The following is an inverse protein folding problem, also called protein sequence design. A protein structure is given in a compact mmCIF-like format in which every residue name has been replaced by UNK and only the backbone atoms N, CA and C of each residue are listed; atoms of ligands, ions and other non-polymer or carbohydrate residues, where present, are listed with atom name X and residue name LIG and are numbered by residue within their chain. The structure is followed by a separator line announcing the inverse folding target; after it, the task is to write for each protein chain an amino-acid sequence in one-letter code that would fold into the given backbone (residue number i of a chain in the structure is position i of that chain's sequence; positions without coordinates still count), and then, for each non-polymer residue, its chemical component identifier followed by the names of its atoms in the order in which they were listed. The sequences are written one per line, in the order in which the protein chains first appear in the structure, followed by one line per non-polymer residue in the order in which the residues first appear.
data_IF_856002870492
#
_entry.id   IF_856002870492
#
_cell.length_a   1.000
_cell.length_b   1.000
_cell.length_c   1.000
_cell.angle_alpha   90.00
_cell.angle_beta   90.00
_cell.angle_gamma   90.00
#
_symmetry.space_group_name_H-M   'P 1'
#
loop_
_entity.id
_entity.type
_entity.pdbx_description
1 polymer ?
#
# COMPACT_ATOMS: atom_id res chain seq x y z
N UNK A 1 -2.89 -19.03 -9.10
CA UNK A 1 -2.01 -18.89 -8.04
C UNK A 1 -1.66 -17.16 -7.61
N UNK A 2 -0.80 -16.98 -6.32
CA UNK A 2 -1.26 -15.42 -6.27
C UNK A 2 0.53 -15.09 -6.61
N UNK A 3 0.65 -13.84 -6.70
CA UNK A 3 1.77 -13.08 -7.02
C UNK A 3 2.80 -13.19 -5.97
N UNK A 4 4.07 -12.39 -5.91
CA UNK A 4 5.12 -12.87 -5.15
C UNK A 4 4.73 -11.84 -3.91
N UNK A 5 4.96 -11.98 -3.13
CA UNK A 5 4.40 -11.11 -1.66
C UNK A 5 5.45 -10.14 -1.76
N UNK A 6 5.58 -8.89 -1.16
CA UNK A 6 5.86 -7.60 -1.41
C UNK A 6 5.96 -7.25 -0.01
N UNK A 7 7.62 -6.81 -0.29
CA UNK A 7 8.17 -6.07 1.42
C UNK A 7 7.27 -4.81 1.82
N UNK A 8 7.28 -4.67 3.34
CA UNK A 8 6.73 -3.70 3.48
C UNK A 8 6.70 -3.26 4.83
N UNK A 9 6.51 -2.17 4.94
CA UNK A 9 6.68 -1.97 6.56
C UNK A 9 4.69 -1.26 7.11
N UNK A 10 4.67 -1.99 8.13
CA UNK A 10 3.17 -1.60 8.39
C UNK A 10 3.32 -0.77 10.40
N UNK A 11 3.09 0.65 9.83
CA UNK A 11 2.87 1.36 11.59
C UNK A 11 1.66 1.04 12.04
N UNK A 12 1.83 0.86 13.20
CA UNK A 12 0.82 1.03 14.58
C UNK A 12 -0.25 1.42 14.06
N UNK A 13 -1.76 1.22 14.44
CA UNK A 13 -2.95 1.98 14.45
C UNK A 13 -2.87 3.34 15.07
N UNK A 14 -3.15 4.27 14.00
CA UNK A 14 -3.19 5.66 14.57
C UNK A 14 -4.80 5.64 15.10
N UNK A 15 -5.42 5.76 16.33
CA UNK A 15 -6.62 6.52 16.50
C UNK A 15 -6.78 8.03 16.32
N UNK A 16 -8.11 7.91 15.61
CA UNK A 16 -8.43 9.34 15.05
C UNK A 16 -9.52 9.94 16.11
N UNK A 17 -9.53 10.53 16.85
CA UNK A 17 -10.49 10.97 17.63
C UNK A 17 -10.64 12.49 17.48
N UNK A 18 -12.11 12.74 16.81
CA UNK A 18 -12.57 14.32 16.44
C UNK A 18 -13.40 14.25 17.83
N UNK A 19 -13.03 15.52 18.80
CA UNK A 19 -13.95 15.55 19.96
C UNK A 19 -13.29 15.73 21.53
N UNK A 20 -14.80 15.80 21.94
CA UNK A 20 -14.20 15.73 23.70
C UNK A 20 -13.11 14.57 24.08
N UNK A 21 -12.31 14.11 24.71
CA UNK A 21 -11.53 12.84 24.66
C UNK A 21 -12.92 12.22 25.94
N UNK A 22 -13.41 13.00 27.03
CA UNK A 22 -14.30 12.66 27.78
C UNK A 22 -15.76 12.43 27.22
N UNK A 23 -15.69 12.04 26.04
CA UNK A 23 -17.19 11.50 25.64
C UNK A 23 -16.78 9.80 25.89
N UNK A 24 -17.91 9.17 26.80
CA UNK A 24 -17.84 7.99 26.67
C UNK A 24 -18.85 6.74 25.78
N UNK A 25 -19.21 7.58 24.99
CA UNK A 25 -19.91 7.03 23.63
C UNK A 25 -18.74 7.50 22.53
N UNK A 26 -17.91 7.12 21.92
CA UNK A 26 -17.19 7.31 20.63
C UNK A 26 -17.13 5.97 19.57
N UNK A 27 -17.92 6.43 18.85
CA UNK A 27 -17.09 5.12 17.65
C UNK A 27 -16.15 5.27 17.27
N UNK A 28 -14.81 4.07 17.15
CA UNK A 28 -13.77 4.33 16.44
C UNK A 28 -13.11 4.53 15.09
N UNK A 29 -12.84 5.35 14.90
CA UNK A 29 -11.96 5.41 13.99
C UNK A 29 -9.95 5.40 14.00
N UNK A 30 -9.59 4.39 13.08
CA UNK A 30 -7.75 4.25 13.38
C UNK A 30 -7.50 3.82 11.91
N UNK A 31 -6.36 4.25 11.63
CA UNK A 31 -5.64 4.72 10.17
C UNK A 31 -4.04 3.78 10.61
N UNK A 32 -3.90 3.13 9.86
CA UNK A 32 -2.56 1.64 9.57
C UNK A 32 -1.85 2.67 7.97
N UNK A 33 -0.60 2.95 8.25
CA UNK A 33 0.15 3.48 7.36
C UNK A 33 0.66 2.65 7.13
N UNK A 34 0.88 1.95 5.52
CA UNK A 34 2.17 1.32 5.40
C UNK A 34 2.80 1.73 4.22
N UNK A 35 3.95 1.09 4.32
CA UNK A 35 5.16 1.86 3.36
C UNK A 35 6.13 0.60 3.03
N UNK A 36 6.34 1.19 1.76
CA UNK A 36 7.40 -0.11 0.90
C UNK A 36 8.66 0.30 1.14
N UNK A 37 9.69 -0.36 1.62
CA UNK A 37 11.00 -0.13 1.68
C UNK A 37 11.88 0.95 0.69
N UNK A 38 11.40 -0.04 -0.62
CA UNK A 38 12.24 0.76 -1.96
C UNK A 38 11.80 2.16 -2.14
N UNK A 39 12.69 2.83 -2.61
CA UNK A 39 12.31 4.00 -3.77
C UNK A 39 11.65 3.98 -4.64
N UNK A 40 11.52 2.88 -5.15
CA UNK A 40 10.98 2.26 -6.37
C UNK A 40 9.53 2.07 -5.74
N UNK A 41 7.97 2.83 -6.96
CA UNK A 41 7.01 2.77 -6.72
C UNK A 41 6.78 0.98 -7.05
N UNK A 42 5.53 0.13 -6.56
CA UNK A 42 5.53 -0.54 -6.43
C UNK A 42 3.80 -1.18 -7.08
N UNK A 43 3.84 -2.06 -8.01
CA UNK A 43 1.96 -2.38 -8.44
C UNK A 43 1.81 -3.31 -7.60
N UNK A 44 0.48 -3.19 -7.44
CA UNK A 44 -0.53 -3.82 -6.10
C UNK A 44 -1.06 -5.09 -6.78
N UNK A 45 -0.91 -6.43 -6.88
CA UNK A 45 -1.96 -7.16 -7.20
C UNK A 45 -3.41 -7.64 -6.37
N UNK A 46 -2.99 -8.02 -5.03
CA UNK A 46 -3.46 -7.89 -3.67
C UNK A 46 -3.15 -7.93 -2.71
N UNK A 47 -4.53 -7.70 -1.56
CA UNK A 47 -4.19 -7.33 -0.10
C UNK A 47 -4.66 -8.25 0.52
N UNK A 48 -4.08 -9.10 1.58
CA UNK A 48 -5.19 -9.87 2.36
C UNK A 48 -4.89 -9.85 3.74
N UNK A 49 -5.69 -9.50 4.59
CA UNK A 49 -5.53 -9.86 5.95
C UNK A 49 -6.38 -10.38 6.95
N UNK A 50 -6.60 -10.62 8.45
CA UNK A 50 -7.30 -11.01 8.90
C UNK A 50 -7.61 -9.81 9.91
N UNK A 51 -9.28 -9.62 9.41
CA UNK A 51 -9.89 -9.05 10.44
C UNK A 51 -9.85 -9.12 12.04
N UNK A 52 -9.11 -8.01 12.78
CA UNK A 52 -9.87 -7.54 14.19
C UNK A 52 -10.35 -6.32 14.90
N UNK A 53 -11.94 -7.19 14.64
CA UNK A 53 -13.40 -6.16 15.13
C UNK A 53 -13.35 -5.07 14.11
N UNK A 54 -12.69 -4.60 13.42
CA UNK A 54 -12.95 -3.73 12.30
C UNK A 54 -14.51 -3.86 11.77
N UNK A 55 -15.08 -2.76 11.52
CA UNK A 55 -16.44 -2.89 10.37
C UNK A 55 -16.95 -2.58 9.54
N UNK A 56 -15.98 -1.30 9.12
CA UNK A 56 -15.60 -0.62 7.60
C UNK A 56 -14.49 -0.52 7.33
N UNK A 57 -13.70 -0.81 6.02
CA UNK A 57 -12.39 -0.41 5.40
C UNK A 57 -12.38 0.58 4.55
N UNK A 58 -11.83 1.44 4.43
CA UNK A 58 -11.73 2.35 3.33
C UNK A 58 -10.02 2.15 2.95
N UNK A 59 -9.90 2.37 1.98
CA UNK A 59 -7.67 1.58 1.18
C UNK A 59 -7.70 3.31 0.56
N UNK A 60 -6.50 4.05 0.52
CA UNK A 60 -5.94 4.88 0.07
C UNK A 60 -4.51 4.54 0.04
N UNK A 61 -4.59 4.88 -1.43
CA UNK A 61 -3.13 4.72 -2.04
C UNK A 61 -2.40 5.72 -2.48
N UNK A 62 -0.86 6.11 -2.15
CA UNK A 62 -0.28 7.38 -2.80
C UNK A 62 0.75 7.09 -3.84
N UNK A 63 0.02 7.32 -4.97
CA UNK A 63 0.35 7.40 -6.37
C UNK A 63 1.54 8.10 -6.96
N UNK A 64 2.63 7.79 -7.79
CA UNK A 64 3.31 8.55 -8.24
C UNK A 64 2.91 8.81 -9.67
N UNK A 65 2.63 9.72 -9.84
CA UNK A 65 2.08 10.36 -11.25
C UNK A 65 3.30 11.21 -12.16
N UNK A 66 3.62 10.82 -13.42
CA UNK A 66 4.78 11.32 -14.17
C UNK A 66 3.84 12.53 -14.94
N UNK A 67 3.67 13.89 -15.12
CA UNK A 67 3.02 14.46 -15.88
C UNK A 67 3.91 15.04 -17.32
N UNK A 68 3.32 15.32 -18.51
CA UNK A 68 3.62 15.62 -19.50
C UNK A 68 5.02 15.89 -20.39
N UNK A 69 5.33 16.94 -18.60
CA UNK A 69 6.48 17.47 -18.56
C UNK A 69 7.25 16.79 -17.60
N UNK A 70 7.61 15.66 -17.70
CA UNK A 70 8.51 14.66 -16.50
C UNK A 70 8.35 14.79 -15.67
N UNK A 71 7.69 15.61 -14.73
CA UNK A 71 7.59 16.88 -13.96
C UNK A 71 6.83 15.09 -12.46
N UNK A 72 7.70 14.76 -11.61
CA UNK A 72 6.77 13.65 -10.69
C UNK A 72 5.88 14.45 -9.36
N UNK A 73 4.97 13.82 -9.90
CA UNK A 73 3.92 14.12 -8.64
C UNK A 73 3.44 13.40 -7.33
N UNK A 74 3.45 13.62 -6.35
CA UNK A 74 2.41 12.03 -5.65
C UNK A 74 1.24 13.00 -4.90
N UNK A 75 0.32 11.64 -5.68
CA UNK A 75 -1.24 12.37 -5.20
C UNK A 75 -1.62 10.77 -4.23
N UNK A 76 -2.79 11.55 -3.35
CA UNK A 76 -3.79 10.23 -2.74
C UNK A 76 -4.59 10.16 -3.62
N UNK A 77 -4.76 8.82 -3.54
CA UNK A 77 -5.99 8.81 -4.34
C UNK A 77 -7.25 7.62 -3.51
N UNK A 78 -8.50 7.13 -3.57
CA UNK A 78 -9.38 6.28 -2.73
C UNK A 78 -9.46 4.79 -3.89
N UNK A 79 -8.19 4.28 -3.21
CA UNK A 79 -8.81 2.80 -3.73
C UNK A 79 -9.95 2.16 -3.65
N UNK A 80 -10.33 1.95 -2.32
CA UNK A 80 -11.48 1.56 -1.61
C UNK A 80 -12.31 2.13 -0.79
N UNK A 81 -13.33 2.22 -0.87
CA UNK A 81 -14.19 3.45 0.07
C UNK A 81 -15.25 2.54 1.08
N UNK A 82 -15.73 2.50 2.55
CA UNK A 82 -16.26 2.07 3.00
C UNK A 82 -16.60 0.53 2.66
N UNK A 83 -15.97 -0.28 2.23
CA UNK A 83 -16.11 -1.70 2.39
C UNK A 83 -16.52 -2.28 4.17
N UNK A 84 -17.82 -3.32 3.76
CA UNK A 84 -18.00 -3.94 4.76
C UNK A 84 -17.53 -5.04 5.20
N UNK A 85 -16.67 -5.02 6.26
CA UNK A 85 -16.06 -6.17 7.12
C UNK A 85 -16.73 -6.92 7.89
N UNK A 86 -17.95 -6.48 9.02
CA UNK A 86 -18.87 -6.50 9.83
C UNK A 86 -20.54 -6.64 9.14
N UNK A 87 -20.83 -7.49 8.70
CA UNK A 87 -22.47 -7.58 8.37
C UNK A 87 -23.06 -6.42 9.48
N UNK A 88 -22.93 -6.99 10.92
CA UNK A 88 -23.38 -6.62 11.78
C UNK A 88 -22.31 -6.09 12.61
N UNK A 89 -21.95 -4.43 12.99
CA UNK A 89 -20.72 -3.79 13.52
C UNK A 89 -21.23 -4.81 15.13
N UNK A 90 -22.24 -4.83 15.57
CA UNK A 90 -22.32 -5.05 17.48
C UNK A 90 -22.51 -6.32 17.32
N UNK A 91 -22.21 -7.40 16.46
CA UNK A 91 -21.97 -8.77 16.34
C UNK A 91 -20.35 -9.36 15.88
N UNK A 92 -19.80 -10.54 16.62
CA UNK A 92 -18.79 -10.83 16.24
C UNK A 92 -18.81 -11.87 14.73
N UNK A 93 -19.97 -11.48 14.17
CA UNK A 93 -19.55 -12.09 12.70
C UNK A 93 -19.00 -11.55 11.61
N UNK A 94 -17.80 -12.16 10.99
CA UNK A 94 -16.81 -11.68 10.25
C UNK A 94 -15.76 -11.18 11.15
N UNK A 95 -16.05 -10.70 12.16
CA UNK A 95 -14.85 -10.12 13.25
C UNK A 95 -13.25 -10.66 13.05
N UNK A 96 -13.24 -11.76 13.19
CA UNK A 96 -12.02 -12.28 13.26
C UNK A 96 -11.22 -13.38 11.24
N UNK A 97 -12.13 -13.04 10.29
CA UNK A 97 -12.05 -13.55 9.37
C UNK A 97 -11.05 -12.80 8.26
N UNK A 98 -10.48 -13.58 7.38
CA UNK A 98 -9.53 -13.61 6.60
C UNK A 98 -10.26 -12.74 5.49
N UNK A 99 -9.72 -11.87 4.68
CA UNK A 99 -10.50 -11.06 3.78
C UNK A 99 -9.24 -10.78 2.65
N UNK A 100 -9.39 -10.82 1.48
CA UNK A 100 -8.55 -10.70 0.30
C UNK A 100 -9.34 -9.81 -0.57
N UNK A 101 -8.57 -8.79 -1.13
CA UNK A 101 -9.08 -7.59 -1.59
C UNK A 101 -8.46 -7.81 -2.92
N UNK A 102 -8.80 -8.42 -4.57
CA UNK A 102 -8.14 -8.29 -5.79
C UNK A 102 -8.06 -6.96 -6.21
N UNK A 103 -7.43 -6.57 -6.90
CA UNK A 103 -6.92 -5.59 -7.76
C UNK A 103 -8.01 -4.87 -8.36
N UNK A 104 -9.02 -5.71 -9.34
CA UNK A 104 -10.41 -5.59 -9.83
C UNK A 104 -11.31 -5.09 -8.56
N UNK A 105 -10.86 -5.22 -7.81
CA UNK A 105 -11.86 -4.58 -6.79
C UNK A 105 -11.27 -2.96 -6.19
N UNK A 106 -10.30 -2.35 -6.38
CA UNK A 106 -10.28 -1.24 -6.39
C UNK A 106 -10.46 -0.70 -7.58
N UNK A 107 -11.21 0.60 -7.40
CA UNK A 107 -11.53 1.66 -7.71
C UNK A 107 -10.88 2.23 -9.29
N UNK A 108 -9.34 2.68 -8.50
CA UNK A 108 -8.19 2.66 -9.62
C UNK A 108 -7.31 1.62 -9.44
N UNK A 109 -6.59 1.84 -10.59
CA UNK A 109 -5.33 1.03 -10.93
C UNK A 109 -4.13 1.13 -9.60
N UNK A 110 -4.07 0.56 -9.04
CA UNK A 110 -3.20 0.25 -8.13
C UNK A 110 -1.90 0.06 -8.56
N UNK A 111 -1.28 0.86 -9.57
CA UNK A 111 -0.37 0.67 -9.77
C UNK A 111 1.10 1.96 -9.46
N UNK A 112 1.90 2.17 -9.40
CA UNK A 112 3.15 3.09 -9.05
C UNK A 112 3.13 3.15 -7.52
N UNK A 113 2.41 2.69 -6.33
CA UNK A 113 2.22 2.62 -4.77
C UNK A 113 3.46 2.93 -4.45
N UNK A 114 3.48 4.04 -3.73
CA UNK A 114 4.31 4.40 -2.83
C UNK A 114 4.24 4.15 -1.33
N UNK A 115 2.94 4.21 -0.57
CA UNK A 115 2.30 4.04 0.31
C UNK A 115 0.72 3.74 0.58
N UNK A 116 0.52 2.63 1.58
CA UNK A 116 -1.22 2.77 1.76
C UNK A 116 -1.44 2.82 2.86
N UNK A 117 -2.53 3.83 2.79
CA UNK A 117 -3.45 4.01 4.15
C UNK A 117 -4.58 3.23 4.23
N UNK A 118 -5.11 2.80 5.74
CA UNK A 118 -5.73 1.80 5.83
C UNK A 118 -6.80 2.65 7.05
N UNK A 119 -7.90 3.05 6.74
CA UNK A 119 -9.05 3.70 7.18
C UNK A 119 -9.59 2.53 7.98
N UNK A 120 -9.60 2.36 8.97
CA UNK A 120 -10.52 1.70 9.69
C UNK A 120 -11.57 2.19 10.26
N UNK A 121 -12.81 1.60 10.52
CA UNK A 121 -13.93 2.59 11.36
C UNK A 121 -14.80 1.68 12.12
N UNK A 122 -15.36 1.38 13.42
CA UNK A 122 -15.98 0.74 13.73
C UNK A 122 -16.50 1.15 14.92
N UNK A 123 -18.19 1.93 14.35
CA UNK A 123 -19.99 2.24 14.61
C UNK A 123 -19.70 1.90 16.10
N UNK A 124 -19.40 0.69 16.53
CA UNK A 124 -19.78 -0.20 17.36
C UNK A 124 -19.10 0.14 18.47
N UNK A 125 -19.92 0.69 19.75
CA UNK A 125 -19.01 1.52 21.08
C UNK A 125 -18.75 -0.43 21.84
N UNK A 126 -19.56 -1.21 21.44
CA UNK A 126 -19.33 -2.33 22.21
C UNK A 126 -17.52 -2.58 22.50
N UNK A 127 -16.73 -2.32 21.22
CA UNK A 127 -15.49 -2.72 20.66
C UNK A 127 -14.62 -1.70 21.25
N UNK A 128 -13.61 -2.33 22.10
CA UNK A 128 -12.93 -0.79 22.60
C UNK A 128 -11.51 -0.93 22.09
N UNK A 129 -11.03 -2.05 21.47
CA UNK A 129 -10.21 -2.12 20.27
C UNK A 129 -10.65 -2.78 19.21
N UNK A 130 -9.78 -2.61 17.71
CA UNK A 130 -10.29 -2.93 16.74
C UNK A 130 -8.85 -2.24 15.97
N UNK A 131 -8.70 -3.57 14.90
CA UNK A 131 -8.06 -3.08 13.90
C UNK A 131 -7.63 -4.20 12.80
N UNK A 132 -6.72 -4.41 12.21
CA UNK A 132 -6.46 -5.61 11.17
C UNK A 132 -4.69 -5.81 11.74
N UNK A 133 -4.77 -7.56 11.59
CA UNK A 133 -3.58 -8.25 11.90
C UNK A 133 -3.39 -9.02 10.40
N UNK A 134 -2.06 -9.94 10.35
CA UNK A 134 -1.66 -10.30 9.05
C UNK A 134 -1.55 -9.40 7.72
N UNK A 135 -1.63 -8.82 7.71
CA UNK A 135 -1.50 -7.58 6.56
C UNK A 135 -0.41 -7.82 5.76
N UNK A 136 -1.48 -8.43 4.33
CA UNK A 136 0.02 -8.81 3.42
C UNK A 136 0.03 -8.17 2.32
N UNK A 137 0.69 -7.64 1.43
CA UNK A 137 0.09 -7.26 -0.24
C UNK A 137 1.02 -8.18 -0.92
N UNK A 138 0.65 -8.41 -2.17
CA UNK A 138 1.28 -9.23 -3.50
C UNK A 138 1.21 -8.07 -4.13
N UNK A 139 2.24 -8.85 -5.74
CA UNK A 139 2.51 -7.97 -6.90
C UNK A 139 1.43 -8.45 -7.65
N UNK A 140 1.06 -8.41 -8.58
CA UNK A 140 0.23 -8.42 -9.93
C UNK A 140 0.88 -10.40 -10.60
N UNK A 141 0.05 -10.76 -11.20
CA UNK A 141 0.41 -12.42 -11.88
C UNK A 141 1.09 -11.37 -13.06
N UNK A 142 2.11 -12.20 -13.25
CA UNK A 142 2.67 -11.47 -14.45
C UNK A 142 2.26 -12.77 -15.52
N UNK A 143 1.03 -12.37 -16.24
CA UNK A 143 0.87 -13.80 -17.09
C UNK A 143 1.48 -13.48 -18.38
N UNK A 144 2.22 -12.95 -18.45
CA UNK A 144 3.23 -12.38 -19.69
C UNK A 144 4.20 -13.32 -19.45
N UNK A 145 4.40 -13.98 -17.87
CA UNK A 145 5.60 -15.34 -18.06
C UNK A 145 4.98 -16.64 -18.17
N UNK A 146 3.68 -16.82 -18.05
CA UNK A 146 2.73 -18.19 -18.17
C UNK A 146 2.60 -17.99 -20.02
N UNK A 147 2.38 -16.84 -20.70
CA UNK A 147 2.37 -16.90 -22.17
C UNK A 147 3.62 -17.36 -22.55
N UNK A 148 4.67 -16.71 -22.07
CA UNK A 148 6.23 -17.26 -23.07
C UNK A 148 6.82 -17.86 -22.84
N UNK A 149 6.43 -18.72 -20.84
CA UNK A 149 6.68 -20.38 -21.15
C UNK A 149 6.23 -21.19 -22.13
N UNK A 150 4.58 -20.87 -22.56
CA UNK A 150 3.69 -21.93 -23.45
C UNK A 150 4.04 -21.45 -24.34
N UNK A 151 4.65 -20.49 -24.99
CA UNK A 151 4.73 -20.22 -26.64
C UNK A 151 6.78 -20.83 -26.58
N UNK A 152 7.69 -21.01 -25.71
CA UNK A 152 8.56 -21.48 -25.48
C UNK A 152 8.51 -22.90 -25.12
N UNK A 153 7.54 -23.55 -24.35
CA UNK A 153 7.29 -25.38 -25.18
C UNK A 153 6.78 -25.60 -26.05
N UNK A 154 5.58 -24.56 -26.40
CA UNK A 154 4.75 -25.04 -27.81
C UNK A 154 5.84 -24.81 -29.37
N UNK A 155 6.62 -24.48 -29.06
CA UNK A 155 7.87 -24.11 -30.06
C UNK A 155 8.49 -24.91 -31.05
N UNK A 156 7.71 -25.71 -32.09
CA UNK A 156 8.26 -26.26 -33.60
C UNK A 156 9.63 -25.58 -33.34
N UNK A 157 10.94 -26.00 -33.72
CA UNK A 157 11.76 -24.91 -33.88
C UNK A 157 12.10 -25.07 -35.59
N UNK A 158 11.99 -23.85 -36.14
CA UNK A 158 12.52 -23.99 -37.85
C UNK A 158 13.90 -24.18 -37.47
N UNK A 159 14.57 -25.05 -37.78
CA UNK A 159 15.90 -25.33 -38.06
C UNK A 159 17.19 -24.27 -39.02
N UNK A 160 17.18 -23.13 -38.54
CA UNK A 160 18.10 -22.12 -39.34
C UNK A 160 19.21 -21.78 -38.26
N UNK A 161 20.49 -22.35 -38.40
CA UNK A 161 21.94 -21.41 -37.62
C UNK A 161 22.17 -20.34 -36.88
N UNK A 162 21.58 -19.17 -37.75
CA UNK A 162 22.12 -18.02 -37.55
C UNK A 162 21.35 -16.91 -36.13
N UNK A 163 20.84 -17.69 -35.78
CA UNK A 163 21.04 -16.79 -34.20
C UNK A 163 21.51 -17.16 -32.83
N UNK A 164 22.61 -18.20 -33.51
CA UNK A 164 23.35 -18.53 -31.76
C UNK A 164 24.28 -17.85 -31.69
N UNK A 165 25.15 -16.74 -32.27
CA UNK A 165 26.22 -15.82 -32.48
C UNK A 165 25.68 -14.63 -31.63
N UNK A 166 24.48 -14.44 -31.37
CA UNK A 166 24.09 -12.93 -31.04
C UNK A 166 23.74 -12.73 -29.34
N UNK A 167 23.74 -14.49 -28.69
CA UNK A 167 23.79 -14.45 -27.64
C UNK A 167 25.59 -14.42 -26.87
N UNK A 168 26.36 -14.94 -27.47
CA UNK A 168 27.45 -14.96 -26.87
C UNK A 168 28.38 -13.25 -26.81
N UNK A 169 27.74 -12.41 -27.52
CA UNK A 169 28.77 -11.12 -27.77
C UNK A 169 28.46 -10.16 -26.50
N UNK A 170 26.94 -10.48 -25.85
CA UNK A 170 26.80 -10.11 -25.14
C UNK A 170 26.67 -9.63 -23.14
N UNK A 171 27.61 -10.68 -23.32
CA UNK A 171 28.33 -11.18 -21.71
C UNK A 171 29.25 -9.96 -21.62
N UNK A 172 30.41 -9.19 -21.96
CA UNK A 172 31.31 -8.01 -21.82
C UNK A 172 30.63 -7.13 -22.34
N UNK A 173 30.35 -6.33 -21.01
CA UNK A 173 30.45 -4.95 -20.77
C UNK A 173 29.29 -4.79 -19.61
N UNK A 174 30.12 -4.55 -18.48
CA UNK A 174 29.22 -3.45 -17.93
C UNK A 174 30.10 -3.44 -16.37
N UNK A 175 30.96 -2.59 -16.87
CA UNK A 175 31.73 -2.17 -15.92
C UNK A 175 30.97 -0.20 -15.63
N UNK A 176 30.61 -0.29 -14.86
CA UNK A 176 30.07 0.99 -14.20
C UNK A 176 29.60 0.97 -12.35
N UNK A 177 30.26 0.27 -11.76
CA UNK A 177 29.53 0.28 -9.98
C UNK A 177 29.88 1.95 -9.59
N UNK A 178 29.59 2.61 -9.03
CA UNK A 178 29.98 4.26 -8.98
C UNK A 178 30.88 4.04 -7.25
N UNK A 179 31.62 4.32 -7.12
CA UNK A 179 32.74 4.63 -6.09
C UNK A 179 31.97 4.50 -4.78
N UNK A 180 32.44 3.67 -4.04
CA UNK A 180 31.89 3.54 -2.26
C UNK A 180 31.71 4.54 -1.87
N UNK A 181 32.27 6.00 -2.23
CA UNK A 181 32.16 7.14 -1.30
C UNK A 181 31.25 8.04 -1.71
N UNK A 182 30.78 7.72 -3.10
CA UNK A 182 29.69 8.39 -3.32
C UNK A 182 28.17 8.07 -2.88
N UNK A 183 28.48 7.00 -2.43
CA UNK A 183 27.15 6.14 -1.74
C UNK A 183 27.23 6.21 -0.41
N UNK A 184 28.15 7.07 0.40
CA UNK A 184 27.92 7.14 1.63
C UNK A 184 27.60 8.65 1.84
N UNK A 185 28.13 9.72 0.94
CA UNK A 185 27.77 11.11 0.59
C UNK A 185 26.14 11.28 0.90
N UNK A 186 25.86 10.01 -0.44
CA UNK A 186 24.40 10.39 -1.15
C UNK A 186 23.55 9.36 0.66
N UNK A 187 24.10 8.62 1.41
CA UNK A 187 22.94 7.56 2.59
C UNK A 187 23.28 9.38 3.41
N UNK A 188 24.28 9.83 4.09
CA UNK A 188 24.38 11.24 4.91
C UNK A 188 23.38 11.95 4.66
N UNK A 189 23.14 12.53 3.22
CA UNK A 189 22.69 13.61 2.84
C UNK A 189 20.92 13.10 3.16
N UNK A 190 20.50 11.90 2.84
CA UNK A 190 19.23 11.35 2.77
C UNK A 190 18.86 11.22 4.31
N UNK A 191 20.20 10.96 5.28
CA UNK A 191 20.01 11.22 6.82
C UNK A 191 19.71 12.19 7.42
N UNK A 192 20.15 13.54 6.63
CA UNK A 192 19.94 14.67 7.29
C UNK A 192 18.79 15.42 6.67
N UNK A 193 18.27 14.74 5.29
CA UNK A 193 16.81 15.56 5.13
C UNK A 193 15.55 14.37 6.29
N UNK A 194 16.09 13.29 6.11
CA UNK A 194 15.36 12.45 7.70
C UNK A 194 14.52 13.01 8.70
N UNK A 195 16.34 13.69 9.54
CA UNK A 195 16.06 14.33 10.40
C UNK A 195 15.31 15.84 10.96
N UNK A 196 15.39 16.42 9.48
CA UNK A 196 14.85 17.75 9.30
C UNK A 196 13.75 17.86 9.19
N UNK A 197 12.93 16.54 8.39
CA UNK A 197 11.15 16.56 8.25
C UNK A 197 11.13 15.98 9.73
N UNK A 198 11.61 15.35 10.85
CA UNK A 198 11.45 14.81 11.99
C UNK A 198 10.65 16.10 12.78
N UNK A 199 11.37 17.14 12.70
CA UNK A 199 11.44 18.42 13.43
C UNK A 199 10.17 19.12 13.14
N UNK A 200 9.67 18.86 12.13
CA UNK A 200 8.94 19.44 11.22
C UNK A 200 7.78 18.91 11.36
N UNK A 201 7.25 17.85 12.16
CA UNK A 201 6.15 17.39 12.68
C UNK A 201 5.25 18.08 13.57
N UNK A 202 4.10 19.18 13.29
CA UNK A 202 3.74 20.04 13.49
C UNK A 202 2.56 19.58 14.69
N UNK A 203 2.26 19.62 15.56
CA UNK A 203 1.08 19.44 16.62
C UNK A 203 -0.12 20.13 16.06
N UNK A 204 -0.48 19.24 14.86
CA UNK A 204 -2.30 19.30 14.65
C UNK A 204 -2.41 17.66 13.75
N UNK A 205 -2.92 17.09 14.98
CA UNK A 205 -3.49 15.55 14.66
C UNK A 205 -4.15 15.00 13.51
N UNK A 206 -5.11 16.38 13.34
CA UNK A 206 -6.15 16.02 11.98
C UNK A 206 -5.54 16.23 10.66
N UNK A 207 -4.46 17.44 10.47
CA UNK A 207 -4.58 18.11 9.43
C UNK A 207 -3.40 17.60 8.64
N UNK A 208 -2.43 15.96 8.99
CA UNK A 208 -1.76 15.54 8.37
C UNK A 208 -2.65 14.33 7.37
N UNK A 209 -4.18 13.88 7.91
CA UNK A 209 -4.71 12.76 8.00
C UNK A 209 -5.60 13.62 7.26
N UNK A 210 -6.39 14.55 6.76
CA UNK A 210 -7.24 14.96 6.18
C UNK A 210 -6.96 14.99 4.66
N UNK A 211 -7.53 13.86 3.65
CA UNK A 211 -7.70 14.00 2.67
C UNK A 211 -9.10 13.60 1.96
N UNK A 212 -9.75 14.53 1.31
CA UNK A 212 -10.90 15.08 0.49
C UNK A 212 -11.72 14.38 1.55
N UNK A 213 -12.15 14.89 2.91
CA UNK A 213 -13.27 14.59 3.25
C UNK A 213 -13.77 13.25 3.66
N UNK A 214 -13.08 12.40 3.87
CA UNK A 214 -13.14 10.64 4.14
C UNK A 214 -13.33 10.08 4.88
N UNK A 215 -13.35 11.26 6.21
CA UNK A 215 -13.75 11.07 7.68
C UNK A 215 -14.53 11.30 7.64
N UNK A 216 -16.00 10.10 7.81
CA UNK A 216 -17.35 10.84 8.62
C UNK A 216 -17.49 11.17 9.44
N UNK A 217 -17.49 12.66 9.58
CA UNK A 217 -17.47 13.65 11.04
C UNK A 217 -18.45 12.87 11.79
N UNK A 218 -19.49 12.65 11.62
CA UNK A 218 -20.77 12.33 11.74
C UNK A 218 -20.47 11.21 12.55
N UNK A 219 -19.82 9.98 12.48
CA UNK A 219 -19.24 9.28 13.07
C UNK A 219 -18.56 9.57 14.48
N UNK A 220 -17.38 10.59 14.31
CA UNK A 220 -17.11 11.46 15.49
C UNK A 220 -17.65 12.07 16.39
N UNK A 221 -18.89 12.57 16.08
CA UNK A 221 -19.86 13.16 16.90
C UNK A 221 -20.80 13.10 17.26
N UNK A 222 -21.23 11.98 18.04
CA UNK A 222 -22.54 11.56 19.02
C UNK A 222 -22.63 12.18 20.02
N UNK A 223 -23.03 13.70 20.24
CA UNK A 223 -22.84 13.99 21.51
C UNK A 223 -24.71 13.90 22.29
#
# INVERSE_FOLDING_TARGET
MTGKPLVCSIRNPHPITIGDPRAEFSSGCAVVDVTFPSTKSVDIGEITFKNNYTALLSIKLKVREENDKGETTLTWVTGLKNVQLMPEPHCEDRAQSYFRIKREQLLVPPDNVLSVRLVLQQPSPVWLSFGLDDIKFYSPKDETSELMLSELVNGDMPADDEAMNNIRTRVKENKDIPPVEEISSSLQQMWALSETARINQTEASLGRFDIDGSYDINLLSYT
#
